data_IF_319269280958
#
_entry.id   IF_319269280958
#
_cell.length_a   1.000
_cell.length_b   1.000
_cell.length_c   1.000
_cell.angle_alpha   90.00
_cell.angle_beta   90.00
_cell.angle_gamma   90.00
#
_symmetry.space_group_name_H-M   'P 1'
#
loop_
_entity.id
_entity.type
_entity.pdbx_description
1 polymer ?
#
# COMPACT_ATOMS: atom_id res chain seq x y z
N UNK A 1 -30.12 10.63 -19.50
CA UNK A 1 -28.12 10.30 -20.13
C UNK A 1 -27.89 9.62 -18.90
N UNK A 2 -27.61 8.18 -19.48
CA UNK A 2 -26.46 7.49 -18.30
C UNK A 2 -25.21 8.18 -17.79
N UNK A 3 -24.87 8.96 -16.99
CA UNK A 3 -23.54 9.75 -16.54
C UNK A 3 -22.50 9.05 -16.65
N UNK A 4 -21.89 9.50 -17.40
CA UNK A 4 -20.46 8.21 -17.71
C UNK A 4 -19.44 8.59 -16.82
N UNK A 5 -19.07 6.90 -16.13
CA UNK A 5 -17.78 7.45 -15.31
C UNK A 5 -16.48 7.59 -15.76
N UNK A 6 -16.25 8.76 -15.00
CA UNK A 6 -14.83 9.23 -14.86
C UNK A 6 -13.66 8.47 -14.74
N UNK A 7 -13.20 6.96 -15.48
CA UNK A 7 -12.42 6.05 -15.24
C UNK A 7 -10.66 6.08 -14.62
N UNK A 8 -10.82 6.97 -16.25
CA UNK A 8 -8.80 7.81 -15.75
C UNK A 8 -8.93 8.62 -14.73
N UNK A 9 -9.59 9.01 -14.20
CA UNK A 9 -9.49 10.47 -12.94
C UNK A 9 -9.23 9.42 -11.76
N UNK A 10 -10.24 8.31 -11.83
CA UNK A 10 -10.54 7.27 -10.75
C UNK A 10 -9.54 6.76 -10.45
N UNK A 11 -8.95 6.21 -11.47
CA UNK A 11 -7.69 5.48 -11.52
C UNK A 11 -6.39 6.57 -11.53
N UNK A 12 -6.78 7.30 -11.29
CA UNK A 12 -5.35 8.44 -10.79
C UNK A 12 -5.35 8.63 -9.49
N UNK A 13 -6.85 9.00 -9.06
CA UNK A 13 -7.35 9.33 -7.36
C UNK A 13 -6.87 7.95 -7.01
N UNK A 14 -6.60 6.50 -7.13
CA UNK A 14 -6.68 5.53 -6.17
C UNK A 14 -5.71 5.16 -6.40
N UNK A 15 -4.31 5.77 -7.13
CA UNK A 15 -3.00 5.96 -7.14
C UNK A 15 -2.42 6.44 -6.19
N UNK A 16 -2.78 7.79 -6.28
CA UNK A 16 -2.36 8.51 -4.95
C UNK A 16 -2.94 8.18 -3.51
N UNK A 17 -4.22 7.90 -3.33
CA UNK A 17 -4.84 7.06 -1.90
C UNK A 17 -4.31 6.08 -1.51
N UNK A 18 -3.90 4.99 -2.53
CA UNK A 18 -2.83 4.17 -2.23
C UNK A 18 -1.79 4.45 -2.01
N UNK A 19 -0.92 5.01 -2.45
CA UNK A 19 0.24 5.84 -1.52
C UNK A 19 0.40 6.23 -0.53
N UNK A 20 -0.33 7.38 -0.67
CA UNK A 20 -0.48 8.04 0.70
C UNK A 20 -0.65 6.84 2.22
N UNK A 21 -1.55 5.98 1.91
CA UNK A 21 -1.61 4.90 2.89
C UNK A 21 -0.42 4.21 2.73
N UNK A 22 -0.24 3.58 1.51
CA UNK A 22 1.26 2.84 2.38
C UNK A 22 2.12 2.93 2.58
N UNK A 23 2.05 4.35 2.26
CA UNK A 23 3.45 5.10 2.77
C UNK A 23 3.42 5.93 4.23
N UNK A 24 2.34 6.42 4.51
CA UNK A 24 2.02 6.41 5.89
C UNK A 24 1.93 5.22 7.00
N UNK A 25 1.78 4.14 6.23
CA UNK A 25 1.93 2.97 7.18
C UNK A 25 1.22 2.86 8.46
N UNK A 26 0.86 1.31 8.93
CA UNK A 26 0.17 1.18 10.43
C UNK A 26 1.32 1.08 11.43
N UNK A 27 0.25 1.51 12.26
CA UNK A 27 1.14 1.07 14.04
C UNK A 27 0.64 -0.20 14.16
N UNK A 28 1.59 -1.11 14.71
CA UNK A 28 1.68 -2.73 14.83
C UNK A 28 0.52 -3.22 14.08
N UNK A 29 -0.44 -3.85 14.65
CA UNK A 29 -1.84 -4.61 14.57
C UNK A 29 -2.57 -3.12 13.02
N UNK A 30 -2.29 -1.90 12.90
CA UNK A 30 -3.27 -1.27 12.31
C UNK A 30 -2.69 -1.02 11.39
N UNK A 31 -2.61 -1.96 10.42
CA UNK A 31 -1.97 -1.34 8.54
C UNK A 31 -3.31 -0.85 8.32
N UNK A 32 -2.97 0.02 7.88
CA UNK A 32 -3.53 1.33 6.68
C UNK A 32 -3.71 0.59 5.36
N UNK A 33 -2.76 -0.11 4.75
CA UNK A 33 -2.64 -1.20 3.87
C UNK A 33 -2.03 -2.40 4.00
N UNK A 34 -2.67 -3.70 4.00
CA UNK A 34 -1.88 -4.89 4.28
C UNK A 34 -0.24 -4.60 3.96
N UNK A 35 0.64 -5.28 4.71
CA UNK A 35 2.09 -5.42 4.32
C UNK A 35 2.07 -6.87 3.52
N UNK A 36 0.67 -8.04 4.13
CA UNK A 36 1.50 -9.21 3.27
C UNK A 36 -0.09 -9.46 2.38
N UNK A 37 -0.13 -10.01 1.19
CA UNK A 37 -0.93 -9.88 0.27
C UNK A 37 -2.02 -10.96 0.52
N UNK A 38 -1.78 -12.13 1.83
CA UNK A 38 -2.98 -13.28 2.35
C UNK A 38 -3.61 -12.52 3.28
N UNK A 39 -3.09 -11.09 3.28
CA UNK A 39 -5.13 -10.36 4.15
C UNK A 39 -6.67 -10.89 3.60
N UNK A 40 -7.40 -10.73 5.02
CA UNK A 40 -8.65 -10.54 3.97
C UNK A 40 -8.89 -9.38 2.85
N UNK A 41 -9.98 -9.62 1.91
CA UNK A 41 -10.12 -8.28 1.11
C UNK A 41 -10.64 -6.87 2.29
N UNK A 42 -11.43 -7.46 3.02
CA UNK A 42 -11.95 -6.21 4.40
C UNK A 42 -10.58 -5.33 5.02
N UNK A 43 -9.64 -6.09 4.95
CA UNK A 43 -8.08 -5.10 5.23
C UNK A 43 -7.58 -4.43 4.00
N UNK A 44 -8.13 -4.90 3.00
CA UNK A 44 -7.10 -3.64 1.82
C UNK A 44 -8.55 -2.58 1.31
N UNK A 45 -9.58 -2.36 1.95
CA UNK A 45 -10.72 -1.84 1.60
C UNK A 45 -11.25 -1.01 2.60
N UNK A 46 -10.47 -1.36 4.20
CA UNK A 46 -10.91 -0.47 5.52
C UNK A 46 -11.01 0.81 4.99
N UNK A 47 -9.63 1.73 5.35
CA UNK A 47 -9.56 2.87 4.87
C UNK A 47 -9.86 3.59 3.64
N UNK A 48 -9.90 3.07 2.37
CA UNK A 48 -10.17 3.77 1.11
C UNK A 48 -11.82 3.90 1.24
N UNK A 49 -12.40 2.73 1.77
CA UNK A 49 -14.16 2.78 1.41
C UNK A 49 -14.61 3.48 2.47
N UNK A 50 -13.99 3.60 4.17
CA UNK A 50 -14.25 4.81 4.91
C UNK A 50 -14.60 6.72 4.07
N UNK A 51 -12.91 6.79 3.48
CA UNK A 51 -13.28 7.84 2.81
C UNK A 51 -14.06 8.27 1.62
N UNK A 52 -14.75 7.32 1.04
CA UNK A 52 -15.48 7.51 -0.14
C UNK A 52 -17.13 7.09 0.58
N UNK A 53 -17.46 6.54 2.02
CA UNK A 53 -18.20 6.51 3.02
C UNK A 53 -18.59 7.94 3.55
N UNK A 54 -17.51 8.83 3.97
CA UNK A 54 -17.58 9.74 4.57
C UNK A 54 -18.14 11.18 3.36
N UNK A 55 -17.12 10.87 2.33
CA UNK A 55 -17.85 12.10 1.26
C UNK A 55 -18.93 11.42 0.50
N UNK A 56 -19.64 10.71 0.86
CA UNK A 56 -20.76 10.42 0.48
C UNK A 56 -21.99 11.17 1.27
N UNK A 57 -21.32 10.53 2.73
CA UNK A 57 -22.28 11.26 3.81
C UNK A 57 -22.48 12.55 3.68
N UNK A 58 -21.34 13.43 3.74
CA UNK A 58 -21.38 14.97 3.42
C UNK A 58 -21.82 15.38 2.23
N UNK A 59 -21.41 14.17 1.47
CA UNK A 59 -21.83 15.21 -0.21
C UNK A 59 -20.38 16.31 -0.15
N UNK A 60 -19.91 16.36 0.32
CA UNK A 60 -18.34 17.07 0.45
C UNK A 60 -17.40 16.34 0.66
N UNK A 61 -16.63 16.68 -0.45
CA UNK A 61 -14.97 16.28 -0.14
C UNK A 61 -13.80 16.93 1.05
N UNK A 62 -14.26 17.89 1.32
CA UNK A 62 -13.23 18.74 2.50
C UNK A 62 -13.80 17.81 3.81
N UNK A 63 -15.04 18.08 4.26
CA UNK A 63 -15.18 17.87 5.24
C UNK A 63 -15.38 16.01 4.97
N UNK A 64 -15.52 15.45 4.73
CA UNK A 64 -15.25 13.78 3.98
C UNK A 64 -13.77 13.58 4.66
N UNK A 65 -12.72 14.10 3.40
CA UNK A 65 -11.63 14.04 4.05
C UNK A 65 -11.03 14.68 5.68
N UNK A 66 -11.77 14.98 6.04
CA UNK A 66 -10.99 16.08 7.40
C UNK A 66 -11.15 14.79 8.25
N UNK A 67 -13.12 13.88 8.28
CA UNK A 67 -12.96 13.32 9.22
C UNK A 67 -12.29 11.60 9.38
N UNK A 68 -12.05 11.65 7.63
CA UNK A 68 -11.17 10.45 7.29
C UNK A 68 -9.87 10.52 7.68
N UNK A 69 -9.25 11.45 7.52
CA UNK A 69 -7.56 12.12 7.96
C UNK A 69 -7.63 11.60 9.68
N UNK A 70 -8.49 12.22 9.95
CA UNK A 70 -8.33 12.41 11.52
C UNK A 70 -8.23 10.70 12.27
N UNK A 71 -9.13 9.87 11.72
CA UNK A 71 -9.20 8.51 11.83
C UNK A 71 -7.68 7.76 11.22
N UNK A 72 -7.10 8.01 9.85
CA UNK A 72 -6.02 7.57 9.43
C UNK A 72 -4.77 7.95 9.80
N UNK A 73 -4.97 9.06 10.39
CA UNK A 73 -3.46 9.91 11.37
C UNK A 73 -3.59 9.08 12.85
N UNK A 74 -4.79 8.66 13.03
CA UNK A 74 -4.74 7.63 14.75
C UNK A 74 -4.33 6.62 14.90
N UNK A 75 -4.15 5.87 13.46
CA UNK A 75 -3.67 4.64 12.98
C UNK A 75 -2.70 4.64 12.41
N UNK A 76 -1.92 5.29 11.73
CA UNK A 76 -0.68 5.64 10.99
C UNK A 76 0.47 5.52 12.06
N UNK A 77 1.65 5.23 11.60
CA UNK A 77 2.78 5.22 11.95
C UNK A 77 3.31 6.42 13.19
N UNK A 78 3.52 6.46 14.34
CA UNK A 78 3.87 7.90 14.60
C UNK A 78 4.95 8.34 13.97
N UNK A 79 6.43 7.47 13.77
CA UNK A 79 7.49 8.39 12.90
C UNK A 79 7.25 8.93 11.42
N UNK A 80 6.43 7.80 11.05
CA UNK A 80 6.21 8.24 9.33
C UNK A 80 4.93 9.50 9.24
N UNK A 81 4.16 9.39 9.80
CA UNK A 81 3.03 10.64 9.94
C UNK A 81 3.72 12.08 9.69
N UNK A 82 4.78 12.23 10.43
CA UNK A 82 5.30 13.68 10.17
C UNK A 82 6.13 13.53 8.94
N UNK A 83 6.94 12.63 8.37
CA UNK A 83 7.65 12.63 7.16
C UNK A 83 6.79 12.72 5.97
N UNK A 84 5.91 11.69 5.73
CA UNK A 84 4.82 11.84 4.83
C UNK A 84 3.03 11.99 4.97
N UNK A 85 3.26 13.11 6.08
CA UNK A 85 1.71 14.29 6.16
C UNK A 85 1.83 14.79 4.48
N UNK A 86 3.04 15.30 4.04
CA UNK A 86 2.92 16.10 2.33
C UNK A 86 2.14 15.11 1.52
N UNK A 87 2.30 14.01 1.32
CA UNK A 87 1.79 12.78 0.67
C UNK A 87 0.02 13.22 1.02
N UNK A 88 -0.55 13.02 2.15
CA UNK A 88 -1.31 13.28 3.02
C UNK A 88 -2.36 14.53 2.14
N UNK A 89 -1.51 15.86 2.08
CA UNK A 89 -2.03 16.97 2.44
C UNK A 89 -1.97 17.29 0.76
N UNK A 90 -1.15 16.43 -0.21
CA UNK A 90 -1.18 16.19 -2.03
C UNK A 90 -2.32 15.34 -2.57
N UNK A 91 -2.76 14.58 -1.53
CA UNK A 91 -3.95 13.41 -1.82
C UNK A 91 -5.53 15.13 -1.51
N UNK A 92 -5.31 15.47 -0.32
CA UNK A 92 -6.40 16.65 -0.28
C UNK A 92 -6.62 17.70 -1.13
N UNK A 93 -5.15 17.96 -1.62
CA UNK A 93 -5.36 18.94 -3.19
C UNK A 93 -6.17 18.70 -4.03
N UNK A 94 -5.52 17.25 -4.45
CA UNK A 94 -5.97 16.70 -5.53
C UNK A 94 -8.14 16.58 -5.51
N UNK A 95 -7.79 16.11 -4.61
CA UNK A 95 -9.39 15.27 -3.91
C UNK A 95 -10.11 17.44 -4.65
N UNK A 96 -10.39 18.60 -3.59
CA UNK A 96 -10.27 19.27 -3.52
C UNK A 96 -9.82 19.84 -5.00
N UNK A 97 -9.39 19.80 -5.55
CA UNK A 97 -9.55 19.95 -7.25
C UNK A 97 -10.51 19.35 -8.18
N UNK A 98 -10.42 18.55 -8.00
CA UNK A 98 -11.63 17.44 -8.62
C UNK A 98 -12.79 16.94 -7.81
N UNK A 99 -13.17 17.92 -6.87
CA UNK A 99 -14.65 17.80 -6.20
C UNK A 99 -15.78 17.37 -6.91
N UNK A 100 -16.11 17.78 -7.93
CA UNK A 100 -17.12 17.64 -8.97
C UNK A 100 -16.81 16.25 -9.86
N UNK A 101 -15.74 15.29 -9.26
CA UNK A 101 -15.86 13.70 -9.74
C UNK A 101 -16.67 12.99 -8.50
N UNK A 102 -17.05 13.51 -7.12
CA UNK A 102 -17.61 12.70 -5.84
C UNK A 102 -18.80 13.61 -5.66
N UNK A 103 -18.65 14.74 -5.49
CA UNK A 103 -19.91 15.91 -4.97
C UNK A 103 -20.94 15.45 -5.73
N UNK A 104 -22.48 15.09 -5.10
CA UNK A 104 -23.46 15.03 -5.88
C UNK A 104 -23.59 13.91 -7.42
N UNK A 105 -22.52 13.45 -7.28
CA UNK A 105 -21.57 12.12 -8.24
C UNK A 105 -21.89 10.58 -7.64
N UNK A 106 -22.69 10.26 -7.63
CA UNK A 106 -23.06 8.93 -7.04
C UNK A 106 -22.82 7.49 -7.65
N UNK A 107 -22.19 7.70 -9.16
CA UNK A 107 -22.42 6.70 -9.83
C UNK A 107 -20.76 6.41 -9.89
N UNK A 108 -19.48 7.69 -9.82
CA UNK A 108 -18.74 7.43 -9.28
C UNK A 108 -18.48 7.19 -8.09
N UNK A 109 -18.46 7.21 -7.36
CA UNK A 109 -18.73 6.66 -5.49
C UNK A 109 -18.99 5.03 -5.67
N UNK A 110 -20.21 4.85 -6.04
CA UNK A 110 -20.63 3.70 -6.32
C UNK A 110 -19.53 2.63 -7.58
N UNK A 111 -19.34 3.45 -8.26
CA UNK A 111 -18.19 2.37 -9.39
C UNK A 111 -16.82 2.41 -8.38
N UNK A 112 -16.42 3.28 -7.48
CA UNK A 112 -15.07 2.66 -6.72
C UNK A 112 -15.74 2.17 -5.67
N UNK A 113 -16.53 1.80 -4.90
CA UNK A 113 -16.91 0.94 -4.10
C UNK A 113 -16.95 -0.19 -4.63
N UNK A 114 -17.33 -0.73 -5.62
CA UNK A 114 -17.50 -1.74 -6.36
C UNK A 114 -16.27 -2.66 -6.91
N UNK A 115 -15.37 -1.47 -7.06
CA UNK A 115 -13.58 -1.85 -7.69
C UNK A 115 -12.64 -1.78 -7.22
N UNK A 116 -12.84 -1.45 -5.81
CA UNK A 116 -11.88 -0.88 -4.71
C UNK A 116 -10.94 -2.00 -4.50
N UNK A 117 -11.35 -2.94 -3.94
CA UNK A 117 -10.47 -4.48 -3.73
C UNK A 117 -9.96 -4.55 -5.38
N UNK A 118 -10.20 -4.62 -6.11
CA UNK A 118 -9.32 -5.38 -7.24
C UNK A 118 -8.26 -4.13 -7.47
N UNK A 119 -8.59 -2.37 -7.37
CA UNK A 119 -7.86 -1.63 -7.49
C UNK A 119 -6.39 -1.33 -6.33
N UNK A 120 -6.86 -1.48 -5.42
CA UNK A 120 -6.10 -1.67 -4.25
C UNK A 120 -4.92 -3.16 -4.51
N UNK A 121 -5.68 -3.96 -4.82
CA UNK A 121 -5.02 -5.17 -5.31
C UNK A 121 -3.67 -5.24 -6.09
N UNK A 122 -4.15 -4.52 -7.31
CA UNK A 122 -3.74 -3.78 -8.16
C UNK A 122 -2.12 -3.35 -7.94
N UNK A 123 -2.58 -2.18 -7.13
CA UNK A 123 -1.61 -1.38 -6.18
C UNK A 123 -0.62 -2.16 -5.77
N UNK A 124 -1.14 -3.21 -4.71
CA UNK A 124 -0.55 -3.31 -3.69
C UNK A 124 0.16 -4.56 -4.02
N UNK A 125 0.17 -5.24 -4.84
CA UNK A 125 0.73 -6.74 -5.43
C UNK A 125 1.84 -7.06 -6.39
N UNK A 126 2.26 -5.94 -7.13
CA UNK A 126 3.63 -5.88 -7.98
C UNK A 126 4.90 -5.33 -6.54
N UNK A 127 4.55 -4.25 -5.41
CA UNK A 127 4.76 -4.03 -4.49
C UNK A 127 5.47 -4.76 -3.43
N UNK A 128 4.16 -5.83 -2.77
CA UNK A 128 4.33 -6.62 -1.86
C UNK A 128 4.90 -7.96 -3.07
N UNK A 129 4.71 -8.24 -3.72
CA UNK A 129 6.15 -9.47 -4.89
C UNK A 129 7.19 -8.90 -4.36
N UNK A 130 7.84 -8.06 -4.77
CA UNK A 130 9.32 -7.09 -5.17
C UNK A 130 9.76 -7.70 -3.14
N UNK A 131 8.80 -6.90 -2.78
CA UNK A 131 9.27 -6.55 -0.91
C UNK A 131 9.48 -8.29 -0.42
N UNK A 132 8.72 -8.94 -1.08
CA UNK A 132 8.31 -10.75 -0.17
C UNK A 132 9.41 -11.40 -0.60
N UNK A 133 9.51 -11.29 -1.97
CA UNK A 133 10.93 -12.27 -2.72
C UNK A 133 12.54 -11.34 -2.40
N UNK A 134 12.09 -10.05 -2.30
CA UNK A 134 13.87 -9.91 -1.42
C UNK A 134 14.42 -10.12 0.08
N UNK A 135 12.90 -10.35 0.84
CA UNK A 135 13.19 -10.71 1.96
C UNK A 135 13.17 -12.25 2.57
N UNK A 136 12.47 -13.00 1.37
CA UNK A 136 12.89 -14.12 1.51
C UNK A 136 14.02 -15.04 0.81
N UNK A 137 14.40 -14.57 0.04
CA UNK A 137 15.81 -14.27 -0.61
C UNK A 137 16.83 -14.78 0.36
N UNK A 138 16.67 -13.58 1.50
CA UNK A 138 17.85 -13.27 2.10
C UNK A 138 17.04 -13.84 3.90
N UNK A 139 16.37 -14.43 4.20
CA UNK A 139 15.96 -15.39 5.27
C UNK A 139 17.23 -16.12 5.60
N UNK A 140 17.17 -15.69 7.33
CA UNK A 140 18.44 -15.98 8.00
C UNK A 140 19.34 -14.78 7.70
N UNK A 141 19.35 -13.76 7.34
CA UNK A 141 20.17 -13.04 7.24
C UNK A 141 20.00 -11.26 7.77
N UNK A 142 19.48 -11.25 8.65
CA UNK A 142 18.76 -9.81 8.97
C UNK A 142 19.75 -8.54 8.39
N UNK A 143 20.76 -8.82 8.52
CA UNK A 143 22.00 -7.67 7.93
C UNK A 143 21.56 -6.97 6.73
N UNK A 144 21.04 -8.21 5.60
CA UNK A 144 20.76 -7.63 4.15
C UNK A 144 19.54 -6.74 4.41
N UNK A 145 18.46 -7.24 5.30
CA UNK A 145 17.46 -6.01 5.74
C UNK A 145 18.19 -4.43 6.19
N UNK A 146 19.15 -4.19 6.15
CA UNK A 146 19.63 -2.63 6.59
C UNK A 146 19.36 -1.94 5.23
N UNK A 147 19.74 -0.59 5.72
CA UNK A 147 18.99 0.29 4.81
C UNK A 147 20.63 0.31 3.52
N UNK A 148 21.69 0.61 3.74
CA UNK A 148 22.53 0.41 2.63
C UNK A 148 23.09 -0.95 1.67
N UNK A 149 22.49 -2.44 2.37
CA UNK A 149 22.40 -3.78 2.25
C UNK A 149 20.88 -3.61 1.11
N UNK A 150 20.21 -3.26 1.23
CA UNK A 150 19.34 -3.14 0.29
C UNK A 150 19.18 -2.10 -0.50
N UNK A 151 19.49 -0.78 -0.35
CA UNK A 151 19.87 -0.39 -1.44
C UNK A 151 20.58 -0.65 -2.57
N UNK A 152 21.72 -1.63 -2.08
CA UNK A 152 23.01 -2.06 -3.19
C UNK A 152 22.57 -3.22 -4.00
N UNK A 153 21.33 -4.04 -3.27
CA UNK A 153 21.27 -5.26 -3.75
C UNK A 153 19.67 -5.73 -4.29
N UNK A 154 19.00 -5.12 -3.82
CA UNK A 154 17.27 -4.95 -3.84
C UNK A 154 17.25 -5.58 -5.50
N UNK A 155 17.28 -4.26 -6.45
CA UNK A 155 17.02 -4.58 -7.87
C UNK A 155 17.59 -6.18 -8.38
N UNK A 156 19.34 -6.22 -8.45
CA UNK A 156 19.36 -7.61 -8.48
C UNK A 156 18.69 -8.74 -7.82
N UNK A 157 18.72 -8.75 -6.71
CA UNK A 157 18.00 -10.05 -6.03
C UNK A 157 16.60 -10.28 -6.41
N UNK A 158 15.47 -9.41 -6.92
CA UNK A 158 14.26 -9.39 -7.41
C UNK A 158 14.06 -8.98 -8.86
N UNK A 159 15.42 -9.09 -9.60
CA UNK A 159 15.43 -9.04 -11.10
C UNK A 159 14.69 -10.00 -12.46
N UNK A 160 14.51 -11.36 -11.47
CA UNK A 160 13.52 -11.97 -12.63
C UNK A 160 11.92 -11.70 -12.18
N UNK A 161 11.48 -11.10 -11.27
CA UNK A 161 10.34 -10.85 -10.88
C UNK A 161 9.73 -9.17 -11.43
N UNK A 162 11.27 -8.53 -11.53
CA UNK A 162 11.17 -6.79 -12.56
C UNK A 162 10.91 -7.29 -14.11
N UNK A 163 11.37 -8.68 -14.20
CA UNK A 163 11.26 -9.03 -15.66
C UNK A 163 9.93 -9.10 -15.85
N UNK A 164 9.91 -10.09 -14.98
CA UNK A 164 7.89 -10.70 -15.19
C UNK A 164 7.21 -9.34 -15.36
N UNK A 165 7.45 -7.97 -13.99
CA UNK A 165 6.66 -7.05 -14.69
C UNK A 165 6.42 -6.47 -15.72
N UNK A 166 7.79 -6.39 -16.06
CA UNK A 166 7.93 -5.99 -17.60
C UNK A 166 6.90 -6.43 -18.44
N UNK A 167 6.64 -7.35 -18.75
CA UNK A 167 5.84 -7.92 -19.50
C UNK A 167 4.25 -7.62 -19.07
N UNK A 168 3.65 -6.91 -18.45
CA UNK A 168 2.94 -6.79 -17.76
C UNK A 168 2.50 -5.47 -17.91
N UNK A 169 3.01 -4.57 -17.56
CA UNK A 169 3.69 -3.25 -17.12
C UNK A 169 4.60 -2.50 -18.53
N UNK A 170 4.93 -3.01 -19.54
CA UNK A 170 5.77 -2.38 -20.01
C UNK A 170 7.38 -1.61 -19.04
N UNK A 171 8.52 -1.53 -19.77
CA UNK A 171 9.93 -1.27 -19.21
C UNK A 171 9.82 0.53 -18.49
N UNK A 172 8.50 0.77 -19.06
CA UNK A 172 8.26 2.60 -18.57
C UNK A 172 8.36 3.16 -17.21
N UNK A 173 8.08 4.21 -16.90
CA UNK A 173 8.38 5.23 -15.95
C UNK A 173 7.38 4.07 -14.69
N UNK A 174 5.93 3.88 -15.43
CA UNK A 174 5.40 2.99 -14.03
C UNK A 174 6.22 1.62 -13.50
N UNK A 175 6.74 1.07 -14.57
CA UNK A 175 7.46 0.07 -13.77
C UNK A 175 8.97 0.12 -12.98
N UNK A 176 9.58 1.91 -13.17
CA UNK A 176 10.43 1.86 -12.34
C UNK A 176 9.92 2.46 -11.27
N UNK A 177 8.49 3.38 -10.69
CA UNK A 177 7.98 3.82 -9.99
C UNK A 177 7.68 2.77 -8.86
N UNK A 178 7.24 1.65 -10.04
CA UNK A 178 6.56 0.45 -8.43
C UNK A 178 8.11 0.16 -8.15
N UNK A 179 9.27 -0.52 -8.73
CA UNK A 179 10.27 -1.00 -8.21
C UNK A 179 10.86 0.19 -7.06
N UNK A 180 10.82 1.14 -7.25
CA UNK A 180 11.72 2.08 -6.31
C UNK A 180 10.40 2.15 -4.94
N UNK A 181 9.22 2.42 -5.01
CA UNK A 181 8.07 2.28 -4.18
C UNK A 181 8.39 1.25 -3.23
N UNK A 182 8.42 0.24 -3.92
CA UNK A 182 8.86 -1.02 -3.34
C UNK A 182 10.05 -1.05 -2.40
N UNK A 183 11.21 -1.15 -3.10
CA UNK A 183 12.47 -0.71 -2.28
C UNK A 183 12.14 0.19 -0.85
N UNK A 184 12.25 1.67 -1.44
CA UNK A 184 11.52 2.44 -0.35
C UNK A 184 10.84 1.99 1.27
N UNK A 185 9.44 1.31 0.10
CA UNK A 185 8.61 0.51 1.22
C UNK A 185 9.41 -0.68 1.95
N UNK A 186 10.27 -1.51 1.58
CA UNK A 186 11.17 -3.06 2.49
C UNK A 186 12.14 -1.62 3.47
N UNK A 187 12.98 -0.42 2.90
CA UNK A 187 13.66 0.22 3.83
C UNK A 187 12.30 0.76 4.98
N UNK A 188 11.55 1.51 4.99
CA UNK A 188 10.90 1.77 5.62
C UNK A 188 10.06 0.70 6.99
N UNK A 189 9.90 -0.59 6.46
CA UNK A 189 9.23 -1.76 7.04
C UNK A 189 10.34 -2.68 7.63
N UNK A 190 11.66 -2.75 7.44
CA UNK A 190 12.84 -3.98 7.29
C UNK A 190 12.34 -4.32 8.73
N UNK A 191 12.22 -3.51 9.80
CA UNK A 191 11.58 -4.29 11.06
C UNK A 191 10.85 -5.19 11.20
N UNK A 192 9.56 -5.07 10.30
CA UNK A 192 8.45 -5.96 10.55
C UNK A 192 8.43 -6.97 9.32
N UNK A 193 9.56 -6.96 8.37
CA UNK A 193 10.47 -8.49 7.79
C UNK A 193 10.87 -9.29 8.84
N UNK A 194 11.92 -8.90 9.54
CA UNK A 194 12.97 -9.32 10.21
C UNK A 194 12.06 -10.61 11.48
N UNK A 195 10.89 -9.88 11.87
CA UNK A 195 9.92 -10.63 12.49
C UNK A 195 9.64 -11.66 11.66
N UNK A 196 8.62 -11.81 10.77
CA UNK A 196 8.48 -12.67 9.85
C UNK A 196 9.62 -13.80 9.49
N UNK A 197 10.38 -13.49 9.43
CA UNK A 197 11.98 -14.52 8.91
C UNK A 197 11.73 -15.13 10.26
N UNK A 198 11.93 -14.94 11.36
CA UNK A 198 11.95 -15.18 12.96
C UNK A 198 11.16 -16.53 12.86
N UNK A 199 10.17 -16.14 12.60
CA UNK A 199 8.80 -17.24 13.26
C UNK A 199 8.56 -17.87 12.22
N UNK A 200 9.10 -18.10 10.87
CA UNK A 200 9.27 -19.23 9.69
C UNK A 200 10.54 -20.14 9.82
N UNK A 201 11.66 -19.57 10.40
CA UNK A 201 12.75 -20.11 11.28
C UNK A 201 12.63 -21.20 12.44
N UNK A 202 11.89 -20.69 13.47
CA UNK A 202 10.94 -21.59 14.59
C UNK A 202 9.72 -22.15 13.59
N UNK A 203 9.25 -22.41 12.53
CA UNK A 203 8.27 -23.61 12.25
C UNK A 203 9.23 -24.62 11.43
N UNK A 204 10.17 -24.16 10.64
CA UNK A 204 11.42 -25.18 9.74
C UNK A 204 12.35 -26.23 10.96
N UNK A 205 12.15 -25.37 12.52
CA UNK A 205 13.13 -26.37 13.02
C UNK A 205 11.77 -27.84 13.73
N UNK A 206 12.71 -29.11 12.95
CA UNK A 206 12.57 -30.68 13.27
C UNK A 206 12.73 -30.38 15.09
N UNK A 207 10.94 -30.87 15.77
CA UNK A 207 11.73 -31.07 17.18
C UNK A 207 12.68 -32.48 17.68
N UNK A 208 13.87 -31.39 17.96
CA UNK A 208 14.99 -32.30 19.09
C UNK A 208 14.70 -31.75 19.92
N UNK A 209 14.78 -31.72 21.16
CA UNK A 209 14.54 -33.09 22.01
C UNK A 209 13.85 -33.43 23.27
N UNK A 210 12.88 -34.84 23.10
CA UNK A 210 12.41 -35.31 23.72
C UNK A 210 12.98 -36.61 23.58
N UNK A 211 14.07 -36.61 24.45
CA UNK A 211 14.75 -37.99 24.88
C UNK A 211 16.29 -37.48 25.47
N UNK A 212 16.25 -37.19 26.94
CA UNK A 212 16.78 -38.27 27.86
C UNK A 212 16.04 -38.25 28.92
#
# INVERSE_FOLDING_TARGET
MPRQVNTTELDEFCQLLFRALDRLGGKRDRDLLPLFLSERPTAYEKYPRLLLGHIRYYDNVEAGFEEWKSKVLRDASDYRRQQEFPELLALKKWLLEHRNLFEGRKDNLNHLKRSLYARVYEYLYPRRLLTGTYAEANRGNPDALEEDAVRANFRQVVQPHIARLAQIYGEGERLQAIVAEAEEFLIANRQRYRWKLREMEVMEAPGEAAGT
#
